data_IF_607205542449
#
_entry.id   IF_607205542449
#
_cell.length_a   1.000
_cell.length_b   1.000
_cell.length_c   1.000
_cell.angle_alpha   90.00
_cell.angle_beta   90.00
_cell.angle_gamma   90.00
#
_symmetry.space_group_name_H-M   'P 1'
#
loop_
_entity.id
_entity.type
_entity.pdbx_description
1 polymer ?
#
# COMPACT_ATOMS: atom_id res chain seq x y z
N UNK A 1 -6.62 5.20 -1.99
CA UNK A 1 -7.92 5.27 -2.72
C UNK A 1 -7.43 6.35 -4.25
N UNK A 2 -6.70 7.04 -3.69
CA UNK A 2 -6.12 8.31 -5.27
C UNK A 2 -5.15 7.37 -5.80
N UNK A 3 -4.25 6.81 -5.56
CA UNK A 3 -3.14 5.78 -6.22
C UNK A 3 -4.19 4.43 -7.21
N UNK A 4 -4.54 3.72 -6.82
CA UNK A 4 -5.72 3.05 -7.08
C UNK A 4 -7.00 3.78 -8.38
N UNK A 5 -7.29 4.82 -8.18
CA UNK A 5 -7.43 5.54 -9.11
C UNK A 5 -7.50 5.29 -10.09
N UNK A 6 -5.60 6.25 -9.85
CA UNK A 6 -5.10 6.73 -10.60
C UNK A 6 -4.24 5.60 -11.63
N UNK A 7 -4.11 4.87 -11.00
CA UNK A 7 -4.02 3.29 -11.51
C UNK A 7 -4.67 2.56 -12.72
N UNK A 8 -6.17 2.58 -12.04
CA UNK A 8 -7.45 1.93 -13.11
C UNK A 8 -7.55 3.15 -13.77
N UNK A 9 -7.73 4.20 -13.65
CA UNK A 9 -7.66 4.64 -15.06
C UNK A 9 -6.77 5.27 -16.37
N UNK A 10 -5.35 4.75 -15.80
CA UNK A 10 -4.62 4.65 -16.25
C UNK A 10 -4.04 3.44 -17.47
N UNK A 11 -5.06 2.29 -16.66
CA UNK A 11 -4.91 1.17 -17.36
C UNK A 11 -5.45 1.02 -18.70
N UNK A 12 -5.33 0.59 -20.02
CA UNK A 12 -6.15 0.78 -21.30
C UNK A 12 -7.27 0.13 -21.36
N UNK A 13 -7.26 -1.12 -20.88
CA UNK A 13 -8.30 -1.99 -20.30
C UNK A 13 -9.28 -1.72 -19.17
N UNK A 14 -8.93 -1.26 -18.18
CA UNK A 14 -9.66 -0.78 -17.11
C UNK A 14 -10.46 0.57 -17.45
N UNK A 15 -10.17 1.45 -18.00
CA UNK A 15 -10.70 2.72 -18.89
C UNK A 15 -12.10 2.50 -19.57
N UNK A 16 -11.83 1.43 -20.37
CA UNK A 16 -13.02 1.10 -21.45
C UNK A 16 -13.93 0.18 -20.50
N UNK A 17 -13.94 0.11 -19.08
CA UNK A 17 -15.29 -0.69 -18.15
C UNK A 17 -16.34 0.41 -18.32
N UNK A 18 -17.33 -0.38 -18.51
CA UNK A 18 -18.41 0.92 -18.47
C UNK A 18 -18.71 1.72 -17.13
N UNK A 19 -18.71 0.60 -15.72
CA UNK A 19 -19.12 0.58 -14.64
C UNK A 19 -17.90 1.49 -14.13
N UNK A 20 -16.89 2.12 -14.64
CA UNK A 20 -15.44 2.12 -14.13
C UNK A 20 -16.14 4.13 -14.68
N UNK A 21 -16.49 4.25 -16.05
CA UNK A 21 -17.01 5.20 -16.57
C UNK A 21 -17.82 6.11 -15.93
N UNK A 22 -19.04 5.12 -15.89
CA UNK A 22 -20.60 5.31 -15.23
C UNK A 22 -20.20 5.97 -13.43
N UNK A 23 -19.22 5.68 -12.89
CA UNK A 23 -18.35 5.56 -11.39
C UNK A 23 -18.06 7.11 -11.53
N UNK A 24 -17.22 7.56 -12.67
CA UNK A 24 -16.21 8.45 -12.75
C UNK A 24 -17.40 9.79 -13.36
N UNK A 25 -17.93 9.31 -13.69
CA UNK A 25 -18.87 10.54 -14.02
C UNK A 25 -20.33 10.55 -13.43
N UNK A 26 -20.97 10.20 -12.81
CA UNK A 26 -21.85 10.03 -12.15
C UNK A 26 -22.00 11.12 -10.57
N UNK A 27 -22.79 12.11 -10.80
CA UNK A 27 -22.60 12.97 -9.63
C UNK A 27 -23.37 12.51 -8.31
N UNK A 28 -24.17 11.42 -8.54
CA UNK A 28 -24.40 10.40 -7.04
C UNK A 28 -23.39 8.98 -6.91
N UNK A 29 -22.81 8.47 -6.08
CA UNK A 29 -22.33 7.38 -5.85
C UNK A 29 -23.41 6.44 -5.12
N UNK A 30 -23.52 5.72 -5.86
CA UNK A 30 -24.26 4.47 -5.80
C UNK A 30 -24.25 3.93 -4.23
N UNK A 31 -25.33 4.09 -3.41
CA UNK A 31 -25.02 3.50 -1.64
C UNK A 31 -24.84 2.23 -1.76
N UNK A 32 -23.37 2.01 -1.10
CA UNK A 32 -22.81 0.39 -0.75
C UNK A 32 -23.89 -0.46 -0.50
N UNK A 33 -23.93 -1.39 -1.52
CA UNK A 33 -25.12 -2.75 -0.88
C UNK A 33 -23.93 -3.52 -0.75
N UNK A 34 -24.10 -4.09 0.57
CA UNK A 34 -23.58 -5.01 0.96
C UNK A 34 -24.03 -6.34 0.59
N UNK A 35 -23.13 -7.47 -0.52
CA UNK A 35 -23.30 -8.58 -0.97
C UNK A 35 -23.28 -9.57 0.04
N UNK A 36 -23.82 -9.94 1.51
CA UNK A 36 -24.33 -11.00 2.04
C UNK A 36 -25.20 -11.72 1.39
N UNK A 37 -24.85 -12.72 0.41
CA UNK A 37 -25.60 -14.22 0.53
C UNK A 37 -24.74 -15.07 -0.94
N UNK A 38 -23.86 -15.54 -0.62
CA UNK A 38 -24.19 -17.28 -0.91
C UNK A 38 -24.15 -18.54 -0.50
N UNK A 39 -25.62 -18.96 -0.13
CA UNK A 39 -25.58 -19.68 0.78
C UNK A 39 -25.28 -21.43 0.24
N UNK A 40 -24.34 -21.86 1.15
CA UNK A 40 -23.72 -23.28 0.81
C UNK A 40 -24.65 -24.13 0.62
N UNK A 41 -25.61 -24.69 -0.11
CA UNK A 41 -26.86 -26.11 -0.12
C UNK A 41 -26.86 -26.16 -1.69
N UNK A 42 -26.24 -25.52 -2.35
CA UNK A 42 -26.24 -26.30 -3.74
C UNK A 42 -24.94 -26.91 -4.58
N UNK A 43 -23.85 -27.08 -3.85
CA UNK A 43 -22.71 -27.42 -4.22
C UNK A 43 -22.59 -29.04 -4.02
N UNK A 44 -22.73 -29.61 -2.89
CA UNK A 44 -22.79 -30.41 -1.96
C UNK A 44 -23.19 -32.12 -2.79
N UNK A 45 -23.97 -31.67 -4.44
CA UNK A 45 -24.61 -32.88 -4.68
C UNK A 45 -23.74 -33.05 -6.28
N UNK A 46 -22.94 -32.06 -6.49
CA UNK A 46 -21.98 -32.73 -7.98
C UNK A 46 -20.91 -33.32 -7.49
N UNK A 47 -19.94 -33.09 -6.56
CA UNK A 47 -18.62 -33.83 -6.39
C UNK A 47 -18.86 -35.08 -6.38
N UNK A 48 -19.85 -36.18 -5.93
CA UNK A 48 -20.47 -37.61 -5.71
C UNK A 48 -20.22 -38.48 -7.41
N UNK A 49 -20.71 -37.94 -8.63
CA UNK A 49 -20.27 -38.26 -9.75
C UNK A 49 -19.44 -38.53 -10.89
N UNK A 50 -18.03 -37.71 -10.31
CA UNK A 50 -17.23 -37.50 -11.58
C UNK A 50 -16.13 -38.28 -10.87
N UNK A 51 -15.87 -39.12 -9.22
CA UNK A 51 -14.79 -39.90 -9.34
C UNK A 51 -14.38 -41.09 -9.80
N UNK A 52 -15.91 -41.94 -10.18
CA UNK A 52 -15.12 -43.39 -11.46
C UNK A 52 -14.71 -42.99 -12.34
N UNK A 53 -14.63 -42.01 -13.37
CA UNK A 53 -14.19 -42.00 -14.66
C UNK A 53 -13.05 -40.96 -14.95
N UNK A 54 -12.17 -41.34 -14.44
CA UNK A 54 -10.80 -41.10 -15.97
C UNK A 54 -9.78 -41.72 -15.21
N UNK A 55 -9.03 -42.68 -14.97
CA UNK A 55 -7.82 -43.52 -14.99
C UNK A 55 -7.38 -43.99 -16.39
N UNK A 56 -6.55 -42.55 -16.98
CA UNK A 56 -5.90 -43.23 -17.66
C UNK A 56 -4.90 -41.73 -18.38
N UNK A 57 -3.69 -42.59 -18.00
CA UNK A 57 -2.19 -41.27 -18.75
C UNK A 57 -2.12 -40.33 -20.14
N UNK A 58 -2.09 -39.50 -20.32
CA UNK A 58 -0.83 -39.16 -21.09
C UNK A 58 -0.55 -37.77 -20.33
N UNK A 59 0.73 -37.10 -20.16
CA UNK A 59 1.66 -36.02 -20.10
C UNK A 59 1.75 -35.51 -20.80
N UNK A 60 1.65 -33.43 -20.71
CA UNK A 60 2.14 -32.36 -20.91
C UNK A 60 2.08 -31.73 -19.55
N UNK A 61 2.39 -32.03 -18.19
CA UNK A 61 2.62 -30.79 -17.12
C UNK A 61 4.04 -30.77 -16.77
N UNK A 62 4.90 -30.03 -17.16
CA UNK A 62 6.18 -29.90 -16.21
C UNK A 62 6.32 -28.58 -16.16
N UNK A 63 6.19 -28.10 -17.65
CA UNK A 63 6.62 -26.29 -17.84
C UNK A 63 6.05 -25.26 -17.09
N UNK A 64 4.49 -25.85 -17.60
CA UNK A 64 3.16 -24.72 -16.91
C UNK A 64 3.27 -24.84 -15.71
N UNK A 65 3.44 -25.86 -14.89
CA UNK A 65 3.54 -25.71 -13.11
C UNK A 65 4.27 -25.43 -12.59
N UNK A 66 5.56 -25.65 -13.01
CA UNK A 66 6.96 -25.19 -12.19
C UNK A 66 7.62 -23.38 -12.58
N UNK A 67 6.84 -22.72 -14.29
CA UNK A 67 7.06 -21.59 -14.02
C UNK A 67 5.94 -20.49 -13.27
N UNK A 68 4.31 -21.50 -12.81
CA UNK A 68 3.65 -20.39 -11.81
C UNK A 68 3.84 -20.99 -10.54
N UNK A 69 4.69 -22.45 -10.23
CA UNK A 69 5.53 -22.54 -8.80
C UNK A 69 6.21 -21.02 -8.58
N UNK A 70 7.05 -20.77 -9.91
CA UNK A 70 8.44 -20.41 -9.75
C UNK A 70 7.48 -18.57 -9.35
N UNK A 71 6.68 -18.08 -10.23
CA UNK A 71 5.86 -16.79 -10.30
C UNK A 71 5.48 -16.75 -8.90
N UNK A 72 4.56 -17.73 -8.45
CA UNK A 72 3.88 -17.72 -7.11
C UNK A 72 4.97 -17.29 -5.70
N UNK A 73 6.24 -18.23 -5.98
CA UNK A 73 6.86 -17.81 -5.11
C UNK A 73 7.98 -16.41 -5.23
N UNK A 74 8.14 -15.62 -6.59
CA UNK A 74 8.21 -14.53 -6.48
C UNK A 74 7.35 -13.56 -6.20
N UNK A 75 6.00 -13.60 -6.25
CA UNK A 75 5.04 -12.48 -5.70
C UNK A 75 4.91 -12.97 -3.93
N UNK A 76 4.85 -14.34 -3.76
CA UNK A 76 5.13 -14.22 -2.15
C UNK A 76 6.25 -13.17 -1.63
N UNK A 77 7.59 -13.42 -2.08
CA UNK A 77 8.59 -12.88 -1.85
C UNK A 77 8.56 -11.52 -1.78
N UNK A 78 8.28 -11.17 -3.00
CA UNK A 78 7.69 -9.48 -3.15
C UNK A 78 6.40 -8.98 -2.52
N UNK A 79 5.63 -9.55 -1.95
CA UNK A 79 4.81 -9.39 -0.97
C UNK A 79 5.39 -8.72 0.32
N UNK A 80 6.30 -9.84 0.77
CA UNK A 80 6.49 -9.95 2.08
C UNK A 80 8.26 -8.78 2.00
N UNK A 81 8.66 -8.77 1.09
CA UNK A 81 9.53 -7.31 1.01
C UNK A 81 9.05 -6.18 1.10
N UNK A 82 8.38 -6.19 0.26
CA UNK A 82 7.05 -5.14 0.29
C UNK A 82 6.57 -4.49 1.87
N UNK A 83 6.00 -5.57 2.25
CA UNK A 83 5.49 -5.39 3.84
C UNK A 83 6.29 -4.99 4.59
N UNK A 84 7.73 -5.29 4.49
CA UNK A 84 8.64 -4.85 5.52
C UNK A 84 8.78 -3.81 4.76
N UNK A 85 9.22 -3.25 4.05
CA UNK A 85 9.80 -1.48 3.18
C UNK A 85 8.66 -0.78 3.86
N UNK A 86 7.14 -1.28 3.51
CA UNK A 86 6.50 -0.55 4.24
C UNK A 86 6.18 0.36 5.62
N UNK A 87 6.63 -1.60 6.77
CA UNK A 87 6.77 -1.00 7.87
C UNK A 87 7.94 -0.13 8.07
N UNK A 88 9.58 -0.55 7.43
CA UNK A 88 10.18 0.76 7.61
C UNK A 88 10.03 2.18 7.58
N UNK A 89 9.42 2.39 5.95
CA UNK A 89 8.75 3.81 5.97
C UNK A 89 7.74 4.45 7.19
N UNK A 90 7.02 3.25 7.81
CA UNK A 90 6.05 4.10 8.40
C UNK A 90 6.95 4.26 9.78
N UNK A 91 7.43 3.73 9.98
CA UNK A 91 9.00 3.67 10.79
C UNK A 91 9.24 5.40 10.56
N UNK A 92 9.91 4.94 9.60
CA UNK A 92 10.60 6.59 8.89
C UNK A 92 9.78 7.70 9.42
N UNK A 93 8.39 7.78 8.80
CA UNK A 93 7.57 9.01 9.21
C UNK A 93 7.68 9.13 10.36
N UNK A 94 7.31 8.38 11.74
CA UNK A 94 7.27 8.44 12.91
C UNK A 94 8.39 8.87 13.24
N UNK A 95 10.43 8.53 13.24
CA UNK A 95 11.17 9.29 13.74
C UNK A 95 11.14 10.26 13.12
N UNK A 96 10.66 10.93 11.77
CA UNK A 96 11.10 12.40 11.60
C UNK A 96 9.59 13.75 12.42
N UNK A 97 8.69 12.57 12.74
CA UNK A 97 7.75 13.44 13.64
C UNK A 97 8.48 13.75 14.80
N UNK A 98 9.29 12.83 15.14
CA UNK A 98 9.40 12.63 16.48
C UNK A 98 10.99 14.27 16.67
N UNK A 99 11.40 13.67 15.53
CA UNK A 99 12.98 14.95 15.04
C UNK A 99 12.68 15.90 15.07
N UNK A 100 11.52 16.41 14.50
CA UNK A 100 10.37 17.64 14.20
C UNK A 100 10.63 17.79 15.61
N UNK A 101 9.62 17.04 16.38
CA UNK A 101 9.29 17.92 17.43
C UNK A 101 10.29 17.99 18.67
N UNK A 102 11.54 17.65 18.83
CA UNK A 102 12.83 18.06 19.46
C UNK A 102 13.63 19.01 18.82
N UNK A 103 13.08 18.95 17.34
CA UNK A 103 13.60 20.41 17.12
C UNK A 103 13.40 21.37 17.71
N UNK A 104 11.90 21.56 17.46
CA UNK A 104 10.80 22.48 18.15
C UNK A 104 10.97 22.95 19.72
N UNK A 105 11.80 22.02 20.24
CA UNK A 105 11.90 22.20 21.89
C UNK A 105 13.44 22.60 22.12
N UNK A 106 14.15 22.44 21.18
CA UNK A 106 15.76 22.88 21.04
C UNK A 106 15.70 24.19 20.25
N UNK A 107 14.74 24.54 19.23
CA UNK A 107 14.73 26.32 19.05
C UNK A 107 13.67 27.00 20.00
N UNK A 108 13.02 26.49 20.80
CA UNK A 108 12.58 27.46 22.08
C UNK A 108 13.38 27.64 22.98
N UNK A 109 14.35 26.52 23.72
CA UNK A 109 15.38 26.74 24.25
C UNK A 109 16.67 27.69 24.06
N UNK A 110 16.92 27.62 22.84
CA UNK A 110 17.55 28.52 22.28
C UNK A 110 17.52 29.75 22.40
N UNK A 111 16.05 29.99 22.08
CA UNK A 111 15.47 31.39 22.36
C UNK A 111 15.26 32.19 23.84
N UNK A 112 15.54 30.70 24.74
CA UNK A 112 14.85 31.20 25.83
C UNK A 112 16.54 31.71 26.66
N UNK A 113 17.45 30.69 26.11
CA UNK A 113 18.56 31.26 26.42
C UNK A 113 18.98 32.69 26.30
N UNK A 114 19.03 33.00 24.47
CA UNK A 114 18.53 33.94 24.53
C UNK A 114 17.80 35.66 25.03
N UNK A 115 17.34 34.99 25.51
CA UNK A 115 16.07 36.44 26.25
C UNK A 115 16.89 36.41 27.84
N UNK A 116 17.80 35.36 28.08
CA UNK A 116 18.40 35.61 29.56
C UNK A 116 20.24 35.58 29.50
N UNK A 117 20.05 35.80 27.83
CA UNK A 117 21.97 36.04 28.14
C UNK A 117 21.94 37.95 27.87
N UNK A 118 22.92 38.77 28.73
CA UNK A 118 23.28 39.68 28.95
C UNK A 118 24.33 40.58 27.36
N UNK A 119 24.84 39.68 27.04
CA UNK A 119 26.15 39.90 26.12
C UNK A 119 24.88 39.93 24.82
N UNK A 120 24.79 41.10 24.21
CA UNK A 120 24.40 41.22 23.36
C UNK A 120 23.89 40.65 22.10
N UNK A 121 25.44 40.00 21.46
CA UNK A 121 25.91 39.44 20.42
C UNK A 121 26.16 37.88 20.48
N UNK A 122 25.56 37.54 21.72
CA UNK A 122 25.50 36.26 21.94
C UNK A 122 23.84 35.84 21.91
N UNK A 123 23.06 36.83 22.90
CA UNK A 123 21.69 36.80 22.68
C UNK A 123 21.41 36.82 21.39
N UNK A 124 21.53 37.76 20.29
CA UNK A 124 21.22 37.41 18.89
C UNK A 124 21.67 36.33 18.10
N UNK A 125 22.95 36.17 18.36
CA UNK A 125 23.31 34.95 17.71
C UNK A 125 22.22 33.41 18.33
N UNK A 126 21.68 33.11 19.12
CA UNK A 126 20.68 32.17 19.66
C UNK A 126 19.46 32.64 19.36
N UNK A 127 19.12 33.68 19.06
CA UNK A 127 17.83 34.12 18.50
C UNK A 127 17.63 33.80 17.28
N UNK A 128 18.88 33.97 16.36
CA UNK A 128 19.25 33.00 15.00
C UNK A 128 18.82 31.86 14.87
N UNK A 129 19.85 31.49 15.63
CA UNK A 129 20.05 29.74 15.91
C UNK A 129 18.19 29.36 15.98
N UNK A 130 18.09 29.95 16.65
CA UNK A 130 16.26 29.48 17.35
C UNK A 130 15.64 29.62 15.95
N UNK A 131 15.41 30.40 14.98
CA UNK A 131 14.82 30.98 13.39
C UNK A 131 15.22 30.05 12.69
N UNK A 132 16.55 29.58 12.47
CA UNK A 132 16.91 28.67 11.75
C UNK A 132 16.43 27.09 12.54
N UNK A 133 16.63 27.14 13.30
CA UNK A 133 15.74 25.64 13.96
C UNK A 133 14.20 25.89 13.77
N UNK A 134 13.77 26.52 14.00
CA UNK A 134 11.96 26.78 13.33
C UNK A 134 11.63 26.56 12.09
N UNK A 135 12.70 26.98 11.20
CA UNK A 135 12.59 26.73 9.92
C UNK A 135 12.87 25.49 9.11
N UNK A 136 13.95 24.53 10.05
CA UNK A 136 14.42 22.85 10.28
C UNK A 136 13.02 22.36 11.01
N UNK A 137 12.35 22.56 11.94
CA UNK A 137 11.21 21.97 12.29
C UNK A 137 10.03 22.04 11.24
N UNK A 138 9.74 22.96 10.78
CA UNK A 138 9.26 23.03 9.85
C UNK A 138 8.91 22.25 8.02
N UNK A 139 10.39 22.01 7.40
CA UNK A 139 10.99 21.29 7.16
C UNK A 139 10.89 19.75 7.15
N UNK A 140 10.70 19.53 8.58
CA UNK A 140 10.58 18.26 8.73
C UNK A 140 9.30 17.83 9.06
N UNK A 141 8.34 18.49 9.20
CA UNK A 141 6.69 18.24 9.39
C UNK A 141 6.80 18.31 7.88
N UNK A 142 7.10 19.04 6.97
CA UNK A 142 6.46 18.59 5.22
C UNK A 142 6.98 17.71 4.61
N UNK A 143 8.49 17.10 5.08
CA UNK A 143 8.83 15.46 4.43
C UNK A 143 8.09 15.07 5.23
N UNK A 144 7.87 14.92 6.76
CA UNK A 144 7.30 13.60 7.16
C UNK A 144 5.65 13.75 6.49
N UNK A 145 5.22 14.82 6.39
CA UNK A 145 3.83 14.43 4.80
C UNK A 145 4.11 14.09 3.74
N UNK A 146 5.23 14.63 3.07
CA UNK A 146 5.81 13.93 2.04
C UNK A 146 6.00 12.08 2.26
N UNK A 147 6.78 12.08 3.09
CA UNK A 147 7.35 10.30 2.88
C UNK A 147 5.86 9.64 3.32
N UNK A 148 4.51 10.23 4.57
CA UNK A 148 3.53 9.41 4.51
C UNK A 148 3.11 9.35 2.68
N UNK A 149 2.31 10.50 2.37
CA UNK A 149 1.39 10.34 1.42
C UNK A 149 2.22 9.78 0.23
N UNK A 150 3.62 9.62 -0.59
CA UNK A 150 3.95 9.39 -1.49
C UNK A 150 4.74 8.24 -1.32
N UNK A 151 5.46 7.79 -0.28
CA UNK A 151 6.01 6.55 -0.36
C UNK A 151 4.76 5.16 0.87
N UNK A 152 4.24 5.68 2.03
CA UNK A 152 3.57 4.86 2.41
C UNK A 152 2.20 4.33 2.08
N UNK A 153 1.78 5.24 1.50
CA UNK A 153 0.69 5.21 1.12
C UNK A 153 0.85 4.47 -0.36
N UNK A 154 1.56 5.02 -1.16
CA UNK A 154 1.89 4.40 -2.53
C UNK A 154 2.31 2.21 -2.08
N UNK A 155 2.90 2.39 -1.56
CA UNK A 155 3.60 0.87 -0.89
C UNK A 155 2.35 0.82 -0.41
N UNK A 156 1.34 1.09 0.06
CA UNK A 156 0.21 0.19 0.89
C UNK A 156 -0.60 -0.30 -0.25
N UNK A 157 -1.11 0.71 -1.21
CA UNK A 157 -1.67 0.16 -2.32
C UNK A 157 -1.16 -0.49 -2.79
N UNK A 158 0.26 -0.83 -3.34
CA UNK A 158 0.73 -2.30 -3.79
C UNK A 158 0.60 -3.19 -3.26
N UNK A 159 0.37 -3.25 -2.02
CA UNK A 159 0.15 -4.65 -0.89
C UNK A 159 -0.99 -4.84 -1.29
N UNK A 160 -1.68 -4.07 -1.07
CA UNK A 160 -3.10 -4.36 -1.41
C UNK A 160 -3.24 -4.71 -2.76
N UNK A 161 -3.18 -4.36 -4.05
CA UNK A 161 -2.96 -4.78 -5.13
C UNK A 161 -2.59 -5.99 -5.48
N UNK A 162 -1.48 -6.62 -4.82
CA UNK A 162 -0.32 -7.78 -4.69
C UNK A 162 -1.56 -8.93 -3.92
N UNK A 163 -2.17 -8.25 -3.08
CA UNK A 163 -3.26 -9.41 -2.43
C UNK A 163 -4.75 -9.26 -3.04
N UNK A 164 -5.05 -8.31 -3.96
CA UNK A 164 -6.13 -8.66 -4.76
C UNK A 164 -5.58 -9.69 -5.61
N UNK A 165 -4.83 -9.74 -6.36
CA UNK A 165 -3.79 -10.85 -7.81
C UNK A 165 -3.85 -12.37 -6.77
N UNK A 166 -3.47 -12.65 -5.41
CA UNK A 166 -3.70 -13.64 -4.88
C UNK A 166 -4.93 -14.42 -5.30
N UNK A 167 -5.62 -14.08 -5.08
CA UNK A 167 -7.19 -15.15 -5.45
C UNK A 167 -7.60 -15.05 -6.92
N UNK A 168 -7.16 -14.58 -7.80
CA UNK A 168 -7.16 -14.40 -9.32
C UNK A 168 -6.38 -15.66 -9.59
N UNK A 169 -4.79 -16.25 -9.07
CA UNK A 169 -4.23 -16.79 -9.59
C UNK A 169 -4.54 -18.31 -9.30
N UNK A 170 -5.21 -18.37 -7.60
CA UNK A 170 -5.76 -19.55 -7.48
C UNK A 170 -6.75 -20.13 -8.18
N UNK A 171 -7.60 -19.11 -8.34
CA UNK A 171 -8.83 -19.60 -9.47
C UNK A 171 -8.07 -19.89 -11.01
N UNK A 172 -7.47 -19.30 -11.52
CA UNK A 172 -6.55 -19.61 -12.43
C UNK A 172 -5.98 -21.40 -12.88
N UNK A 173 -5.39 -21.21 -11.67
CA UNK A 173 -4.87 -22.81 -11.44
C UNK A 173 -5.78 -23.78 -11.36
N UNK A 174 -7.33 -23.21 -10.68
CA UNK A 174 -7.95 -24.31 -10.55
C UNK A 174 -8.90 -24.85 -11.39
N UNK A 175 -9.06 -23.60 -12.60
CA UNK A 175 -9.51 -23.80 -13.56
C UNK A 175 -8.36 -24.28 -15.11
N UNK A 176 -7.33 -24.27 -15.07
CA UNK A 176 -6.08 -24.92 -15.77
C UNK A 176 -6.01 -26.85 -15.43
N UNK A 177 -6.25 -27.02 -13.92
CA UNK A 177 -6.77 -28.35 -13.12
C UNK A 177 -8.15 -28.82 -13.79
N UNK A 178 -8.79 -28.60 -14.37
CA UNK A 178 -10.14 -29.26 -15.23
C UNK A 178 -10.11 -29.72 -15.97
N UNK A 179 -10.32 -31.11 -16.22
CA UNK A 179 -10.51 -31.78 -17.26
C UNK A 179 -10.94 -31.42 -18.80
#
# INVERSE_FOLDING_TARGET
MIWYLQRTVKHPTLLQDPDLRQFLESSELPRAVNTQALSGAGLLRMVNKAADAVNKMTIKMNESDAWFEEKQQQFENLDQQLRKLHASVEALVCHRKELSANTAAFAKSAAMLGNSEDHTALSRALSQLAEVEEKIDHLHQEQAFADFYVFSELLGDYIRLIAAVKPVERVTSEQVDMP
#
